data_IF_747723963236
#
_entry.id   IF_747723963236
#
_cell.length_a   1.000
_cell.length_b   1.000
_cell.length_c   1.000
_cell.angle_alpha   90.00
_cell.angle_beta   90.00
_cell.angle_gamma   90.00
#
_symmetry.space_group_name_H-M   'P 1'
#
loop_
_entity.id
_entity.type
_entity.pdbx_description
1 polymer ?
#
# COMPACT_ATOMS: atom_id res chain seq x y z
N UNK A 1 -51.40 12.55 -27.24
CA UNK A 1 -51.27 11.65 -27.12
C UNK A 1 -50.68 10.80 -25.91
N UNK A 2 -51.00 10.12 -25.16
CA UNK A 2 -51.14 9.49 -24.18
C UNK A 2 -50.11 10.15 -23.06
N UNK A 3 -50.92 10.08 -21.69
CA UNK A 3 -50.72 10.49 -20.06
C UNK A 3 -49.75 9.40 -19.13
N UNK A 4 -48.79 9.16 -18.82
CA UNK A 4 -48.73 8.69 -17.72
C UNK A 4 -47.29 9.46 -16.84
N UNK A 5 -47.56 9.44 -15.37
CA UNK A 5 -46.96 8.93 -14.15
C UNK A 5 -47.66 9.22 -12.89
N UNK A 6 -49.23 8.97 -12.11
CA UNK A 6 -49.03 9.31 -11.20
C UNK A 6 -47.57 8.22 -10.38
N UNK A 7 -47.38 8.63 -8.93
CA UNK A 7 -48.04 9.32 -8.22
C UNK A 7 -46.85 8.92 -6.56
N UNK A 8 -46.47 9.70 -5.44
CA UNK A 8 -45.45 8.96 -4.45
C UNK A 8 -46.49 9.76 -3.49
N UNK A 9 -47.17 9.13 -3.01
CA UNK A 9 -48.04 9.29 -1.60
C UNK A 9 -47.13 8.63 -0.73
N UNK A 10 -46.75 9.52 0.07
CA UNK A 10 -45.96 9.30 1.34
C UNK A 10 -47.09 9.27 2.20
N UNK A 11 -46.10 7.86 2.81
CA UNK A 11 -47.08 7.88 4.14
C UNK A 11 -45.82 7.67 5.31
N UNK A 12 -45.56 8.54 5.71
CA UNK A 12 -44.62 8.19 7.59
C UNK A 12 -45.79 7.74 8.29
N UNK A 13 -45.54 6.78 9.12
CA UNK A 13 -46.27 6.23 9.96
C UNK A 13 -45.50 5.07 11.45
N UNK A 14 -44.53 6.15 12.13
CA UNK A 14 -44.05 5.49 13.14
C UNK A 14 -44.68 5.03 14.38
N UNK A 15 -44.44 4.12 15.11
CA UNK A 15 -44.80 3.37 16.57
C UNK A 15 -46.02 2.85 16.92
N UNK A 16 -45.83 1.56 17.76
CA UNK A 16 -45.77 0.98 18.72
C UNK A 16 -45.46 -0.76 18.73
N UNK A 17 -44.75 -1.28 19.20
CA UNK A 17 -44.22 -1.09 20.63
C UNK A 17 -44.15 -2.92 21.31
N UNK A 18 -43.43 -3.71 21.49
CA UNK A 18 -43.55 -4.67 22.06
C UNK A 18 -41.56 -5.14 22.19
N UNK A 19 -41.20 -4.97 23.15
CA UNK A 19 -40.04 -5.28 23.91
C UNK A 19 -39.89 -6.21 25.15
N UNK A 20 -40.36 -7.80 23.78
CA UNK A 20 -39.82 -8.82 24.95
C UNK A 20 -38.45 -8.52 25.77
N UNK A 21 -38.32 -8.49 26.76
CA UNK A 21 -37.16 -8.20 27.32
C UNK A 21 -36.73 -9.35 27.77
N UNK A 22 -35.62 -9.40 26.54
CA UNK A 22 -34.70 -10.93 27.49
C UNK A 22 -33.87 -10.53 28.22
N UNK A 23 -33.36 -11.37 29.17
CA UNK A 23 -32.45 -10.54 30.13
C UNK A 23 -31.28 -10.69 29.54
N UNK A 24 -30.06 -9.86 29.64
CA UNK A 24 -29.00 -9.63 29.44
C UNK A 24 -28.24 -10.87 30.53
N UNK A 25 -27.53 -11.60 30.01
CA UNK A 25 -26.24 -12.68 30.21
C UNK A 25 -25.42 -11.59 31.11
N UNK A 26 -25.29 -11.82 32.17
CA UNK A 26 -23.97 -11.31 32.55
C UNK A 26 -22.47 -11.55 31.90
N UNK A 27 -21.10 -10.84 31.18
CA UNK A 27 -20.05 -11.21 31.19
C UNK A 27 -19.50 -11.74 30.56
N UNK A 28 -19.57 -12.42 29.28
CA UNK A 28 -18.68 -13.13 29.03
C UNK A 28 -17.25 -12.48 28.40
N UNK A 29 -16.03 -12.88 28.98
CA UNK A 29 -14.69 -12.13 28.89
C UNK A 29 -13.79 -12.24 27.42
N UNK A 30 -14.59 -11.00 26.86
CA UNK A 30 -13.09 -10.63 25.39
C UNK A 30 -12.16 -10.98 25.99
N UNK A 31 -11.76 -11.93 26.06
CA UNK A 31 -9.98 -12.25 25.53
C UNK A 31 -9.54 -11.11 24.92
N UNK A 32 -8.30 -10.98 25.70
CA UNK A 32 -7.84 -9.37 25.23
C UNK A 32 -7.78 -9.54 23.85
N UNK A 33 -7.82 -8.46 22.74
CA UNK A 33 -7.39 -8.54 21.73
C UNK A 33 -5.99 -7.90 21.96
N UNK A 34 -5.07 -9.37 21.41
CA UNK A 34 -3.83 -8.92 21.53
C UNK A 34 -3.43 -7.60 20.20
N UNK A 35 -3.29 -6.44 20.90
CA UNK A 35 -2.89 -4.94 20.18
C UNK A 35 -1.62 -5.56 19.40
N UNK A 36 -1.40 -6.39 18.45
CA UNK A 36 -0.82 -6.80 17.48
C UNK A 36 -0.90 -6.00 16.41
N UNK A 37 -0.07 -4.35 16.31
CA UNK A 37 -0.03 -3.39 14.94
C UNK A 37 0.36 -4.44 13.85
N UNK A 38 0.10 -4.21 13.01
CA UNK A 38 -0.58 -4.90 11.81
C UNK A 38 0.89 -4.04 11.50
N UNK A 39 2.24 -5.81 11.32
CA UNK A 39 3.71 -5.04 10.76
C UNK A 39 3.33 -4.86 8.89
N UNK A 40 3.08 -4.18 8.47
CA UNK A 40 3.14 -4.01 7.20
C UNK A 40 4.65 -4.20 6.62
N UNK A 41 4.47 -5.43 5.95
CA UNK A 41 6.06 -5.39 5.54
C UNK A 41 6.12 -5.34 4.25
N UNK A 42 7.07 -4.52 3.81
CA UNK A 42 7.13 -3.70 2.66
C UNK A 42 8.11 -4.25 1.78
N UNK A 43 7.66 -4.37 0.70
CA UNK A 43 7.88 -5.27 -0.13
C UNK A 43 9.42 -4.67 -1.27
N UNK A 44 10.57 -5.37 -1.33
CA UNK A 44 11.92 -5.00 -1.86
C UNK A 44 11.67 -6.54 -3.04
N UNK A 45 12.25 -6.01 -4.06
CA UNK A 45 12.62 -6.56 -4.77
C UNK A 45 13.80 -6.43 -5.97
N UNK A 46 14.61 -7.12 -5.71
CA UNK A 46 16.30 -7.29 -6.25
C UNK A 46 16.18 -7.71 -8.07
N UNK A 47 16.11 -6.49 -8.73
CA UNK A 47 16.69 -6.95 -9.92
C UNK A 47 17.90 -7.56 -10.63
N UNK A 48 18.35 -8.81 -10.97
CA UNK A 48 19.27 -8.91 -11.73
C UNK A 48 20.05 -8.31 -12.57
N UNK A 49 21.28 -7.18 -12.19
CA UNK A 49 22.05 -6.04 -13.04
C UNK A 49 20.88 -4.98 -13.17
N UNK A 50 20.35 -4.66 -12.19
CA UNK A 50 19.27 -4.02 -12.63
C UNK A 50 19.08 -3.08 -11.01
N UNK A 51 17.87 -2.43 -10.60
CA UNK A 51 17.58 -1.67 -9.00
C UNK A 51 17.38 -2.56 -8.39
N UNK A 52 17.41 -2.37 -7.18
CA UNK A 52 16.34 -2.59 -5.92
C UNK A 52 14.72 -1.63 -6.11
N UNK A 53 13.61 -2.80 -5.93
CA UNK A 53 12.93 -1.71 -6.29
C UNK A 53 12.07 -1.97 -4.84
N UNK A 54 11.47 -0.62 -4.21
CA UNK A 54 10.50 -1.00 -2.91
C UNK A 54 9.36 -1.04 -2.99
N UNK A 55 8.62 -0.98 -2.51
CA UNK A 55 7.01 -0.51 -2.63
C UNK A 55 6.89 0.62 -1.68
N UNK A 56 6.57 2.07 -2.18
CA UNK A 56 7.08 3.02 -1.77
C UNK A 56 5.67 3.23 -1.15
N UNK A 57 5.37 4.97 -0.29
CA UNK A 57 6.22 5.64 -0.58
C UNK A 57 8.22 5.21 0.39
N UNK A 58 8.62 5.88 0.41
CA UNK A 58 10.01 5.46 0.76
C UNK A 58 10.76 6.58 1.13
N UNK A 59 11.47 6.99 2.27
CA UNK A 59 12.87 7.58 2.64
C UNK A 59 13.82 7.13 2.70
N UNK A 60 14.76 7.33 2.15
CA UNK A 60 16.32 6.58 1.67
C UNK A 60 17.22 7.66 2.50
N UNK A 61 18.09 7.07 3.52
CA UNK A 61 19.18 7.65 4.45
C UNK A 61 20.50 7.02 3.34
N UNK A 62 20.99 8.08 3.16
CA UNK A 62 22.79 8.05 2.50
C UNK A 62 23.94 7.90 3.85
N UNK A 63 24.83 7.32 3.25
CA UNK A 63 26.20 7.65 4.00
C UNK A 63 27.08 8.92 4.39
N UNK A 64 26.22 10.02 3.85
CA UNK A 64 26.74 11.30 3.84
C UNK A 64 25.62 11.98 4.99
N UNK A 65 24.57 11.42 5.48
CA UNK A 65 23.52 11.65 6.48
C UNK A 65 22.45 12.41 5.69
N UNK A 66 22.45 12.54 3.75
CA UNK A 66 21.77 13.24 2.52
C UNK A 66 20.15 12.06 3.13
N UNK A 67 19.33 12.89 2.59
CA UNK A 67 17.90 12.11 2.91
C UNK A 67 17.36 12.29 1.54
N UNK A 68 17.13 11.36 0.96
CA UNK A 68 16.05 11.46 -0.64
C UNK A 68 14.54 10.82 -0.26
N UNK A 69 13.44 11.61 -0.41
CA UNK A 69 11.95 10.98 -0.20
C UNK A 69 12.12 10.60 -1.77
N UNK A 70 10.81 9.64 -1.87
CA UNK A 70 10.03 8.96 -2.76
C UNK A 70 8.73 8.71 -2.67
N UNK A 71 7.25 9.60 -3.38
CA UNK A 71 6.11 9.06 -2.24
C UNK A 71 5.68 8.61 -3.66
N UNK A 72 6.43 7.79 -4.70
CA UNK A 72 5.72 6.88 -5.52
C UNK A 72 5.80 5.45 -4.79
N UNK A 73 4.35 5.25 -5.56
CA UNK A 73 4.33 3.57 -5.23
C UNK A 73 5.27 2.74 -5.56
N UNK A 74 6.42 2.76 -6.43
CA UNK A 74 7.48 1.88 -6.84
C UNK A 74 8.46 2.73 -6.91
N UNK A 75 9.72 2.53 -5.71
CA UNK A 75 10.91 3.14 -5.72
C UNK A 75 12.07 2.25 -6.42
N UNK A 76 12.61 2.89 -7.12
CA UNK A 76 13.83 2.40 -7.76
C UNK A 76 15.14 2.49 -7.34
N UNK A 77 15.95 1.53 -6.46
CA UNK A 77 17.31 2.42 -6.04
C UNK A 77 18.50 1.83 -6.27
N UNK A 78 19.41 2.16 -6.80
CA UNK A 78 20.56 2.33 -7.75
C UNK A 78 21.76 1.50 -7.53
N UNK A 79 21.62 0.25 -7.89
CA UNK A 79 22.77 -0.93 -7.81
C UNK A 79 23.98 -0.44 -8.19
N UNK A 80 24.15 -0.04 -9.19
CA UNK A 80 25.24 0.48 -10.17
C UNK A 80 25.99 1.82 -9.92
N UNK A 81 25.60 2.54 -8.75
CA UNK A 81 26.44 4.24 -9.07
C UNK A 81 26.62 4.94 -10.05
N UNK A 82 26.18 4.80 -11.05
CA UNK A 82 26.16 5.76 -12.44
C UNK A 82 24.72 6.31 -12.72
N UNK A 83 23.78 6.78 -11.68
CA UNK A 83 22.73 7.55 -12.02
C UNK A 83 23.07 9.06 -11.42
N UNK A 84 22.31 9.83 -12.52
CA UNK A 84 22.59 10.82 -11.89
C UNK A 84 21.90 11.58 -11.07
N UNK A 85 20.97 10.80 -10.91
CA UNK A 85 19.98 10.98 -9.77
C UNK A 85 20.08 10.05 -8.50
N UNK A 86 21.18 9.83 -8.45
CA UNK A 86 21.73 8.84 -7.26
C UNK A 86 21.39 9.31 -5.55
N UNK A 87 20.41 8.39 -5.03
CA UNK A 87 20.20 7.17 -4.90
C UNK A 87 19.21 6.35 -5.59
N UNK A 88 18.44 7.60 -6.62
CA UNK A 88 17.38 6.81 -7.51
C UNK A 88 18.01 6.26 -8.70
N UNK A 89 17.38 5.61 -9.79
CA UNK A 89 17.53 4.80 -11.02
C UNK A 89 16.92 5.66 -12.16
N UNK A 90 18.24 6.05 -12.49
CA UNK A 90 17.65 6.67 -14.10
C UNK A 90 18.02 6.05 -14.95
N UNK A 91 17.85 4.63 -15.29
CA UNK A 91 18.08 3.79 -16.34
C UNK A 91 19.64 3.52 -16.80
N UNK A 92 20.54 4.30 -16.43
CA UNK A 92 22.15 4.33 -16.23
C UNK A 92 22.56 3.26 -16.04
N UNK A 93 21.87 2.23 -15.46
CA UNK A 93 22.62 0.88 -15.60
C UNK A 93 22.69 -0.23 -16.27
N UNK A 94 21.61 -0.05 -17.72
CA UNK A 94 21.21 -0.18 -19.27
C UNK A 94 22.51 -0.20 -19.92
N UNK A 95 23.11 0.97 -19.81
CA UNK A 95 24.41 1.11 -20.60
C UNK A 95 25.42 0.12 -20.55
N UNK A 96 25.73 -0.65 -19.42
CA UNK A 96 26.50 -1.38 -19.51
C UNK A 96 26.29 -2.96 -19.55
N UNK A 97 24.96 -2.98 -20.21
CA UNK A 97 24.55 -4.49 -20.85
C UNK A 97 25.50 -4.98 -21.71
N UNK A 98 26.47 -4.50 -22.24
CA UNK A 98 27.59 -4.80 -22.78
C UNK A 98 29.02 -5.61 -22.48
N UNK A 99 28.90 -5.83 -21.37
CA UNK A 99 30.39 -5.99 -20.16
C UNK A 99 29.94 -7.50 -19.19
N UNK A 100 29.00 -7.93 -19.40
CA UNK A 100 28.46 -9.53 -18.75
C UNK A 100 27.82 -10.35 -19.47
N UNK A 101 28.41 -10.18 -20.61
CA UNK A 101 27.62 -11.59 -20.81
C UNK A 101 29.24 -12.70 -21.19
N UNK A 102 29.12 -13.58 -20.46
CA UNK A 102 29.67 -14.70 -20.70
C UNK A 102 31.56 -14.49 -19.95
N UNK A 103 31.43 -14.97 -18.71
CA UNK A 103 32.76 -15.74 -18.27
C UNK A 103 32.24 -16.77 -16.90
N UNK A 104 31.74 -17.97 -17.76
CA UNK A 104 32.09 -19.24 -17.14
C UNK A 104 32.59 -20.23 -17.50
N UNK A 105 34.65 -20.56 -17.42
CA UNK A 105 34.81 -21.32 -17.47
C UNK A 105 34.67 -22.36 -17.35
#
# INVERSE_FOLDING_TARGET
>A
MDPFRPGDDGAGGVVRGDRSDSPRLPGGRARGDPGGQAVSTTRVQVVPNGPVLVSGPARIEMPDGAVVESDRFMVAICTCRRSQEYPLCDTSHRRCRRVKAQQSA
#
